data_IF_052987099703
#
_entry.id   IF_052987099703
#
_cell.length_a   1.000
_cell.length_b   1.000
_cell.length_c   1.000
_cell.angle_alpha   90.00
_cell.angle_beta   90.00
_cell.angle_gamma   90.00
#
_symmetry.space_group_name_H-M   'P 1'
#
loop_
_entity.id
_entity.type
_entity.pdbx_description
1 polymer ?
#
# COMPACT_ATOMS: atom_id res chain seq x y z
N UNK A 1 26.91 -23.38 -12.92
CA UNK A 1 26.19 -22.81 -12.10
C UNK A 1 26.94 -24.17 -10.81
N UNK A 2 27.04 -24.04 -9.98
CA UNK A 2 26.77 -24.57 -8.92
C UNK A 2 25.48 -24.94 -8.11
N UNK A 3 24.72 -26.32 -8.21
CA UNK A 3 23.47 -26.76 -7.14
C UNK A 3 22.95 -25.60 -6.25
N UNK A 4 24.36 -26.35 -5.08
CA UNK A 4 24.18 -25.77 -3.95
C UNK A 4 24.20 -23.96 -3.70
N UNK A 5 24.65 -23.48 -4.81
CA UNK A 5 24.46 -22.16 -4.31
C UNK A 5 23.53 -21.80 -4.74
N UNK A 6 22.67 -21.91 -6.27
CA UNK A 6 21.47 -21.29 -6.51
C UNK A 6 20.73 -22.14 -5.38
N UNK A 7 20.39 -22.78 -4.49
CA UNK A 7 19.22 -23.29 -3.83
C UNK A 7 19.79 -22.51 -2.43
N UNK A 8 20.61 -22.26 -2.10
CA UNK A 8 21.22 -20.92 -1.28
C UNK A 8 20.83 -19.49 -1.16
N UNK A 9 21.13 -19.71 -2.58
CA UNK A 9 21.00 -17.80 -2.92
C UNK A 9 19.35 -18.16 -2.78
N UNK A 10 18.15 -19.09 -3.24
CA UNK A 10 17.06 -19.37 -3.39
C UNK A 10 16.54 -19.09 -2.02
N UNK A 11 17.22 -19.87 -1.09
CA UNK A 11 16.49 -19.94 0.61
C UNK A 11 16.98 -18.27 0.85
N UNK A 12 17.87 -17.48 0.70
CA UNK A 12 17.96 -16.26 1.62
C UNK A 12 16.83 -15.08 0.85
N UNK A 13 16.28 -15.42 -0.59
CA UNK A 13 15.70 -14.24 -0.72
C UNK A 13 14.01 -14.66 -0.52
N UNK A 14 14.23 -15.93 -0.23
CA UNK A 14 12.51 -16.52 0.18
C UNK A 14 12.65 -16.00 1.81
N UNK A 15 13.40 -15.89 2.72
CA UNK A 15 13.41 -15.51 3.88
C UNK A 15 13.02 -14.19 3.60
N UNK A 16 13.99 -13.35 2.91
CA UNK A 16 13.42 -11.63 2.47
C UNK A 16 12.31 -11.14 1.86
N UNK A 17 11.89 -12.46 1.15
CA UNK A 17 10.38 -11.60 0.70
C UNK A 17 9.79 -12.28 1.97
N UNK A 18 9.77 -13.34 2.61
CA UNK A 18 8.72 -13.74 3.70
C UNK A 18 8.75 -12.11 4.85
N UNK A 19 9.94 -11.93 5.23
CA UNK A 19 10.13 -10.74 5.85
C UNK A 19 9.72 -9.27 5.65
N UNK A 20 9.87 -9.27 3.97
CA UNK A 20 9.15 -7.81 3.43
C UNK A 20 7.80 -8.15 3.60
N UNK A 21 6.92 -9.37 3.16
CA UNK A 21 6.02 -9.37 3.47
C UNK A 21 4.79 -9.54 4.83
N UNK A 22 5.96 -9.83 5.84
CA UNK A 22 5.22 -9.75 6.96
C UNK A 22 5.33 -8.14 7.35
N UNK A 23 6.65 -7.26 7.10
CA UNK A 23 6.63 -5.83 7.21
C UNK A 23 6.05 -4.99 7.11
N UNK A 24 5.77 -5.43 5.76
CA UNK A 24 4.54 -4.78 4.54
C UNK A 24 3.04 -4.72 5.59
N UNK A 25 2.31 -6.18 6.04
CA UNK A 25 1.49 -6.44 6.67
C UNK A 25 0.97 -5.67 7.89
N UNK A 26 2.34 -5.83 8.48
CA UNK A 26 2.17 -4.99 9.94
C UNK A 26 2.38 -3.06 9.61
N UNK A 27 2.78 -2.62 8.50
CA UNK A 27 3.08 -1.66 8.47
C UNK A 27 1.64 -1.12 8.05
N UNK A 28 0.76 -1.81 7.29
CA UNK A 28 -0.58 -1.57 6.99
C UNK A 28 -1.66 -1.69 8.18
N UNK A 29 -0.97 -2.71 8.93
CA UNK A 29 -2.11 -2.67 10.40
C UNK A 29 -1.78 -1.86 11.26
N UNK A 30 -0.25 -0.98 11.51
CA UNK A 30 -0.01 0.25 12.47
C UNK A 30 -0.77 1.37 11.24
N UNK A 31 -0.77 1.53 10.16
CA UNK A 31 -1.29 2.50 9.55
C UNK A 31 -2.92 2.80 9.46
N UNK A 32 -3.72 1.52 9.71
CA UNK A 32 -4.86 1.11 10.08
C UNK A 32 -5.82 1.40 8.70
N UNK A 33 -4.62 0.38 7.24
CA UNK A 33 -5.16 0.33 5.72
C UNK A 33 -5.71 -0.55 6.02
N UNK A 34 -7.04 -1.08 6.73
CA UNK A 34 -7.76 -2.41 6.34
C UNK A 34 -8.94 -1.76 5.61
N UNK A 35 -9.21 -1.39 4.87
CA UNK A 35 -10.45 -0.53 4.10
C UNK A 35 -11.11 -2.09 3.87
N UNK A 36 -11.03 -3.40 3.75
CA UNK A 36 -11.71 -4.30 3.67
C UNK A 36 -11.48 -5.59 3.62
N UNK A 37 -10.19 -5.36 4.52
CA UNK A 37 -9.20 -6.83 4.85
C UNK A 37 -8.62 -7.81 3.50
N UNK A 38 -9.27 -7.31 2.25
CA UNK A 38 -8.56 -7.72 1.34
C UNK A 38 -7.27 -7.28 1.24
N UNK A 39 -6.93 -6.12 1.01
CA UNK A 39 -5.42 -5.54 1.00
C UNK A 39 -4.59 -5.80 1.56
N UNK A 40 -4.49 -6.38 2.65
CA UNK A 40 -3.66 -6.99 3.92
C UNK A 40 -3.14 -8.17 3.47
N UNK A 41 -4.98 -9.19 2.91
CA UNK A 41 -4.37 -10.93 2.57
C UNK A 41 -3.86 -10.99 1.56
N UNK A 42 -4.22 -9.85 0.87
CA UNK A 42 -3.78 -9.98 -0.90
C UNK A 42 -2.45 -9.70 -1.14
N UNK A 43 -1.57 -9.16 -0.17
CA UNK A 43 -0.17 -8.88 -0.29
C UNK A 43 0.69 -10.39 -0.28
N UNK A 44 1.42 -10.29 -1.22
CA UNK A 44 2.32 -11.97 -1.28
C UNK A 44 1.39 -12.80 -1.59
N UNK A 45 -0.09 -13.06 -2.07
CA UNK A 45 -0.71 -14.27 -2.24
C UNK A 45 -0.73 -14.26 -4.06
N UNK A 46 -0.34 -13.06 -4.96
CA UNK A 46 -0.70 -13.26 -6.03
C UNK A 46 0.94 -14.01 -6.66
N UNK A 47 1.82 -14.10 -5.79
CA UNK A 47 2.90 -14.72 -6.26
C UNK A 47 3.09 -16.58 -5.83
N UNK A 48 3.00 -16.89 -7.05
CA UNK A 48 3.09 -18.66 -7.10
C UNK A 48 5.03 -19.02 -6.62
N UNK A 49 5.61 -17.82 -7.29
CA UNK A 49 7.48 -17.84 -7.29
C UNK A 49 7.61 -16.57 -7.24
N UNK A 50 7.91 -16.36 -6.25
CA UNK A 50 8.24 -15.03 -5.50
C UNK A 50 9.86 -14.90 -5.96
N UNK A 51 10.26 -15.44 -6.26
CA UNK A 51 11.72 -15.40 -6.15
C UNK A 51 12.14 -16.11 -7.66
N UNK A 52 12.70 -15.68 -8.16
CA UNK A 52 13.47 -16.10 -9.44
C UNK A 52 15.24 -15.66 -9.53
N UNK A 53 15.89 -16.87 -10.24
CA UNK A 53 17.30 -16.76 -10.22
C UNK A 53 17.12 -17.08 -12.28
N UNK A 54 17.55 -15.71 -12.65
CA UNK A 54 17.76 -15.79 -14.30
C UNK A 54 19.46 -15.82 -14.44
N UNK A 55 20.20 -15.67 -15.72
CA UNK A 55 21.67 -15.32 -16.29
C UNK A 55 21.42 -13.93 -16.05
N UNK A 56 20.72 -13.20 -16.24
CA UNK A 56 20.72 -11.64 -15.93
C UNK A 56 20.15 -11.09 -14.84
N UNK A 57 20.40 -11.87 -13.65
CA UNK A 57 20.29 -12.13 -12.38
C UNK A 57 19.35 -12.48 -11.31
N UNK A 58 19.13 -11.83 -9.90
CA UNK A 58 18.31 -12.62 -9.16
C UNK A 58 17.13 -11.23 -8.93
N UNK A 59 15.49 -11.81 -9.26
CA UNK A 59 14.74 -11.41 -8.88
C UNK A 59 13.85 -11.67 -8.00
N UNK A 60 13.62 -10.73 -7.18
CA UNK A 60 11.95 -10.88 -6.12
C UNK A 60 10.90 -10.19 -6.49
N UNK A 61 9.54 -10.60 -6.87
CA UNK A 61 8.30 -9.97 -7.13
C UNK A 61 7.47 -10.10 -5.82
N UNK A 62 6.87 -8.83 -5.83
CA UNK A 62 5.98 -8.82 -4.59
C UNK A 62 4.72 -8.24 -5.59
N UNK A 63 4.16 -9.43 -5.48
CA UNK A 63 2.24 -9.40 -5.92
C UNK A 63 1.70 -8.46 -5.27
N UNK A 64 1.10 -7.68 -5.70
CA UNK A 64 0.08 -6.28 -4.84
C UNK A 64 -1.20 -5.74 -5.61
N UNK A 65 -2.27 -5.54 -5.00
CA UNK A 65 -3.00 -5.06 -5.64
C UNK A 65 -2.54 -3.46 -6.10
N UNK A 66 -3.58 -3.43 -7.64
CA UNK A 66 -3.17 -1.88 -8.69
C UNK A 66 -3.32 -0.78 -7.44
N UNK A 67 -4.58 -1.30 -6.57
CA UNK A 67 -4.60 0.67 -5.83
C UNK A 67 -3.66 0.75 -4.73
N UNK A 68 -2.62 -0.15 -5.07
CA UNK A 68 -1.53 0.07 -3.50
C UNK A 68 -1.04 1.08 -3.73
N UNK A 69 -0.76 2.07 -5.05
CA UNK A 69 -0.37 2.67 -5.16
C UNK A 69 -0.43 4.64 -4.50
N UNK A 70 -1.97 4.58 -4.88
CA UNK A 70 -3.08 5.27 -4.56
C UNK A 70 -2.81 5.19 -2.96
N UNK A 71 -2.60 4.22 -2.59
CA UNK A 71 -2.86 4.24 -0.83
C UNK A 71 -0.95 4.50 -0.25
N UNK A 72 -0.39 4.54 -0.76
CA UNK A 72 0.91 4.42 -0.68
C UNK A 72 1.17 6.23 -0.99
N UNK A 73 0.98 6.54 -1.65
CA UNK A 73 1.70 7.94 -2.22
C UNK A 73 0.51 9.11 -2.22
N UNK A 74 -1.00 8.40 -1.40
CA UNK A 74 -1.76 9.35 -1.86
C UNK A 74 -2.56 9.99 -3.11
N UNK A 75 -3.65 10.86 -2.76
CA UNK A 75 -4.34 11.17 -4.09
C UNK A 75 -4.92 12.99 -3.88
N UNK A 76 -4.42 14.13 -4.61
CA UNK A 76 -4.76 15.09 -3.97
C UNK A 76 -6.15 15.41 -4.68
N UNK A 77 -6.74 16.06 -3.80
CA UNK A 77 -8.08 16.88 -3.85
C UNK A 77 -8.51 17.43 -5.18
N UNK A 78 -9.86 17.38 -5.58
CA UNK A 78 -10.17 18.40 -7.34
C UNK A 78 -9.41 20.20 -6.77
N UNK A 79 -10.35 20.12 -5.25
CA UNK A 79 -10.07 21.83 -4.81
C UNK A 79 -9.15 21.75 -4.06
N UNK A 80 -8.66 21.01 -3.44
CA UNK A 80 -7.09 21.20 -2.25
C UNK A 80 -5.89 20.05 -2.36
N UNK A 81 -5.07 20.09 -2.39
CA UNK A 81 -3.34 19.18 -2.60
C UNK A 81 -4.23 18.69 -0.64
N UNK A 82 -3.69 17.28 -0.77
CA UNK A 82 -3.37 17.10 0.69
C UNK A 82 -1.66 16.06 0.59
N UNK A 83 -0.96 16.60 -0.11
CA UNK A 83 0.67 16.40 0.07
C UNK A 83 0.55 15.04 -0.67
N UNK A 84 0.30 14.37 -1.74
CA UNK A 84 0.41 13.56 -2.74
C UNK A 84 1.84 13.23 -2.90
N UNK A 85 2.47 12.25 -2.75
CA UNK A 85 4.10 12.07 -3.26
C UNK A 85 4.17 11.90 -5.18
N UNK A 86 4.91 12.42 -5.69
CA UNK A 86 4.93 12.08 -6.81
C UNK A 86 5.57 10.76 -7.04
N UNK A 87 5.05 10.37 -8.28
CA UNK A 87 5.80 9.00 -8.81
C UNK A 87 6.89 9.45 -9.12
N UNK A 88 7.68 8.01 -9.96
CA UNK A 88 8.74 7.88 -10.06
C UNK A 88 8.66 8.76 -11.22
N UNK A 89 7.82 8.98 -12.36
CA UNK A 89 8.00 9.62 -13.27
C UNK A 89 7.77 11.60 -13.03
N UNK A 90 7.29 11.77 -11.46
CA UNK A 90 7.55 12.81 -11.10
C UNK A 90 5.85 12.96 -10.95
N UNK A 91 5.03 12.71 -11.21
CA UNK A 91 3.46 12.66 -11.68
C UNK A 91 3.00 12.70 -10.23
N UNK A 92 2.02 13.56 -10.08
CA UNK A 92 0.94 12.90 -9.01
C UNK A 92 -0.26 12.39 -8.95
N UNK A 93 -0.79 11.68 -8.39
CA UNK A 93 -2.64 11.56 -8.62
C UNK A 93 -3.27 12.54 -8.04
N UNK A 94 -3.90 12.84 -9.09
CA UNK A 94 -5.13 14.04 -8.28
C UNK A 94 -6.54 13.91 -9.10
N UNK A 95 -7.54 14.15 -8.18
CA UNK A 95 -9.29 14.37 -8.68
C UNK A 95 -8.79 15.60 -9.74
N UNK A 96 -9.49 15.50 -10.70
CA UNK A 96 -10.19 16.42 -11.77
C UNK A 96 -10.98 16.81 -11.44
N UNK A 97 -11.24 18.39 -11.81
CA UNK A 97 -12.34 19.19 -11.40
C UNK A 97 -13.26 18.86 -12.75
N UNK A 98 -14.20 18.65 -12.25
CA UNK A 98 -15.55 17.78 -12.99
C UNK A 98 -15.78 16.28 -13.01
N UNK A 99 -14.66 15.92 -13.09
CA UNK A 99 -14.42 14.41 -12.60
C UNK A 99 -15.29 13.52 -11.89
N UNK A 100 -15.26 12.17 -12.17
CA UNK A 100 -16.27 11.74 -11.24
C UNK A 100 -15.35 11.16 -9.38
N UNK A 101 -16.58 11.74 -8.82
CA UNK A 101 -16.36 11.62 -7.29
C UNK A 101 -15.84 9.87 -6.94
N UNK A 102 -15.26 9.71 -5.88
CA UNK A 102 -14.83 8.58 -5.64
C UNK A 102 -16.03 7.38 -5.37
N UNK A 103 -15.38 6.09 -5.60
CA UNK A 103 -16.61 5.09 -5.68
C UNK A 103 -17.45 4.83 -4.74
N UNK A 104 -18.92 5.67 -4.60
CA UNK A 104 -20.08 5.20 -3.26
C UNK A 104 -20.07 3.71 -2.92
N UNK A 105 -20.11 3.21 -3.96
CA UNK A 105 -20.48 1.52 -3.82
C UNK A 105 -19.24 0.62 -2.91
N UNK A 106 -17.90 1.50 -3.14
CA UNK A 106 -16.30 0.80 -1.76
C UNK A 106 -16.12 1.51 -1.15
N UNK A 107 -16.94 2.66 -0.89
CA UNK A 107 -17.53 3.66 0.41
C UNK A 107 -18.31 2.81 1.26
N UNK A 108 -19.48 2.50 1.04
CA UNK A 108 -20.33 1.77 1.41
C UNK A 108 -19.59 0.45 1.62
N UNK A 109 -19.35 -0.81 0.86
CA UNK A 109 -19.05 -1.93 1.33
C UNK A 109 -17.66 -1.45 2.95
N UNK A 110 -17.12 -0.54 2.69
CA UNK A 110 -15.76 -0.14 3.64
C UNK A 110 -16.52 -0.17 4.95
N UNK A 111 -17.95 0.70 4.47
CA UNK A 111 -18.42 1.41 5.90
C UNK A 111 -19.62 -0.21 6.69
N UNK A 112 -19.56 -0.78 5.80
CA UNK A 112 -20.33 -1.63 6.55
C UNK A 112 -19.81 -2.70 6.91
N UNK A 113 -18.34 -3.17 6.61
CA UNK A 113 -17.29 -3.90 7.12
C UNK A 113 -16.82 -3.59 8.40
N UNK A 114 -17.22 -2.14 8.72
CA UNK A 114 -16.80 -1.61 9.84
C UNK A 114 -17.49 -1.75 11.12
N UNK A 115 -19.29 -2.29 10.78
CA UNK A 115 -19.98 -1.73 11.08
C UNK A 115 -20.96 -0.81 11.53
N UNK A 116 -20.25 0.54 10.39
CA UNK A 116 -20.75 1.92 10.76
C UNK A 116 -22.02 1.90 9.88
N UNK A 117 -22.97 1.95 10.47
CA UNK A 117 -24.50 2.08 10.19
C UNK A 117 -25.03 3.30 9.91
N UNK A 118 -24.84 4.13 10.73
CA UNK A 118 -24.95 5.70 10.60
C UNK A 118 -23.60 6.25 10.72
N UNK A 119 -23.94 7.53 10.65
CA UNK A 119 -22.89 8.69 11.01
C UNK A 119 -22.70 9.25 12.31
N UNK A 120 -23.53 8.70 12.81
CA UNK A 120 -23.08 8.46 14.86
C UNK A 120 -21.81 8.29 14.79
N UNK A 121 -21.55 6.58 14.05
CA UNK A 121 -20.52 6.09 14.27
C UNK A 121 -19.16 6.10 14.11
N UNK A 122 -19.45 7.39 13.09
CA UNK A 122 -18.24 7.86 12.80
C UNK A 122 -17.85 8.42 13.63
N UNK A 123 -16.40 8.74 14.56
CA UNK A 123 -15.97 9.28 15.61
C UNK A 123 -15.72 10.33 14.70
N UNK A 124 -16.60 11.73 15.25
CA UNK A 124 -16.64 12.78 14.91
C UNK A 124 -15.04 13.75 15.20
N UNK A 125 -14.12 13.34 14.04
CA UNK A 125 -12.74 13.66 14.21
C UNK A 125 -12.78 15.41 13.95
N UNK A 126 -12.87 16.27 15.36
CA UNK A 126 -12.93 17.49 15.35
C UNK A 126 -13.43 18.18 14.35
N UNK A 127 -14.55 18.65 13.86
CA UNK A 127 -15.16 19.72 13.22
C UNK A 127 -16.57 20.87 14.11
N UNK A 128 -16.14 21.77 14.95
CA UNK A 128 -17.15 22.25 15.21
C UNK A 128 -17.83 22.78 13.61
N UNK A 129 -19.39 22.82 13.79
CA UNK A 129 -19.94 23.12 12.78
C UNK A 129 -21.32 23.06 13.81
N UNK A 130 -21.63 24.71 13.96
CA UNK A 130 -22.83 24.96 15.64
C UNK A 130 -23.99 24.62 15.03
N UNK A 131 -23.97 24.46 13.74
CA UNK A 131 -25.33 24.21 13.05
C UNK A 131 -25.91 22.73 12.45
N UNK A 132 -25.12 21.67 12.38
CA UNK A 132 -25.13 20.70 11.52
C UNK A 132 -24.88 19.55 11.90
N UNK A 133 -25.24 19.69 13.43
CA UNK A 133 -25.27 18.04 14.07
C UNK A 133 -26.69 17.38 14.58
N UNK A 134 -27.53 18.33 14.34
CA UNK A 134 -29.07 17.39 14.18
C UNK A 134 -29.79 16.78 12.73
N UNK A 135 -29.09 17.51 12.27
CA UNK A 135 -29.71 16.96 10.14
C UNK A 135 -28.29 15.52 9.90
N UNK A 136 -27.52 15.64 10.88
CA UNK A 136 -26.44 14.35 10.45
C UNK A 136 -27.27 13.05 10.72
N UNK A 137 -27.92 13.29 12.22
CA UNK A 137 -28.05 11.92 12.70
C UNK A 137 -29.12 11.21 11.90
N UNK A 138 -30.02 11.70 11.29
CA UNK A 138 -30.74 11.19 10.34
C UNK A 138 -30.35 10.39 8.79
N UNK A 139 -29.45 10.87 8.58
CA UNK A 139 -28.76 10.54 7.34
C UNK A 139 -28.25 8.98 6.91
N UNK A 140 -29.47 8.66 6.29
CA UNK A 140 -28.88 7.26 5.44
C UNK A 140 -27.44 6.70 5.04
N UNK A 141 -26.88 5.11 5.13
CA UNK A 141 -25.94 5.05 4.64
C UNK A 141 -25.41 5.40 3.53
N UNK A 142 -26.44 5.68 2.46
CA UNK A 142 -25.99 6.53 0.84
C UNK A 142 -25.40 7.74 1.06
N UNK A 143 -26.30 8.84 1.94
CA UNK A 143 -26.48 9.90 2.36
C UNK A 143 -24.55 10.10 2.53
N UNK A 144 -24.17 9.25 3.72
CA UNK A 144 -22.82 9.45 4.74
C UNK A 144 -22.08 9.21 3.30
N UNK A 145 -21.78 8.09 2.81
CA UNK A 145 -21.13 7.31 2.16
C UNK A 145 -21.07 8.74 0.87
N UNK A 146 -22.04 9.23 -0.06
CA UNK A 146 -21.92 10.04 -0.73
C UNK A 146 -21.06 11.71 -0.34
N UNK A 147 -21.39 11.90 0.68
CA UNK A 147 -20.85 12.99 1.62
C UNK A 147 -18.76 12.70 1.82
N UNK A 148 -18.97 11.54 2.08
CA UNK A 148 -17.41 11.01 2.30
C UNK A 148 -16.88 11.14 0.76
N UNK A 149 -17.63 10.15 -0.25
CA UNK A 149 -17.23 10.31 -1.70
C UNK A 149 -16.87 11.94 -1.72
N UNK A 150 -17.88 12.71 -2.03
CA UNK A 150 -17.55 14.29 -2.08
C UNK A 150 -16.21 14.62 -1.41
N UNK A 151 -16.05 14.38 -0.42
CA UNK A 151 -14.90 15.15 0.43
C UNK A 151 -13.51 14.29 0.24
N UNK A 152 -13.11 12.91 0.01
CA UNK A 152 -12.67 12.61 -0.82
C UNK A 152 -11.89 12.84 -1.88
N UNK A 153 -13.26 13.22 -3.13
CA UNK A 153 -13.06 14.15 -4.34
C UNK A 153 -12.16 15.25 -4.40
N UNK A 154 -13.11 16.46 -3.15
CA UNK A 154 -12.63 17.14 -3.31
C UNK A 154 -11.36 17.80 -2.09
N UNK A 155 -11.00 16.93 -1.65
CA UNK A 155 -9.72 17.53 -0.63
C UNK A 155 -8.47 16.43 -0.76
N UNK A 156 -8.41 14.83 -1.45
CA UNK A 156 -8.22 13.95 -1.74
C UNK A 156 -7.42 12.87 -0.33
N UNK A 157 -7.01 12.25 -0.69
CA UNK A 157 -6.50 11.07 0.66
C UNK A 157 -5.10 11.92 0.65
N UNK A 158 -4.75 11.43 2.14
CA UNK A 158 -3.08 11.73 2.69
C UNK A 158 -2.42 10.26 2.18
N UNK A 159 -1.47 10.50 2.08
CA UNK A 159 0.01 9.45 1.69
C UNK A 159 0.13 8.37 3.06
N UNK A 160 -0.14 7.36 2.68
CA UNK A 160 0.74 6.40 4.16
C UNK A 160 1.59 6.40 4.01
N UNK A 161 2.64 5.94 3.03
CA UNK A 161 3.90 5.49 2.85
C UNK A 161 3.59 4.16 3.52
N UNK A 162 2.88 3.39 3.63
CA UNK A 162 3.04 2.17 4.11
C UNK A 162 4.26 1.19 3.06
N UNK A 163 3.97 1.21 1.78
CA UNK A 163 4.85 0.54 0.67
C UNK A 163 6.37 1.15 1.14
N UNK A 164 6.36 2.53 0.71
CA UNK A 164 7.50 2.99 0.69
C UNK A 164 8.64 3.15 2.05
N UNK A 165 8.20 3.27 3.06
CA UNK A 165 8.84 2.89 4.34
C UNK A 165 9.19 1.88 4.55
N UNK A 166 8.49 0.47 4.01
CA UNK A 166 9.27 -0.64 4.12
C UNK A 166 10.31 -1.12 3.03
N UNK A 167 9.53 -0.80 1.62
CA UNK A 167 11.00 -1.21 0.60
C UNK A 167 11.40 -0.07 0.04
N UNK A 168 12.39 -0.08 0.92
CA UNK A 168 13.49 1.26 0.78
C UNK A 168 15.12 0.67 0.25
N UNK A 169 15.96 2.34 0.03
CA UNK A 169 17.25 1.58 -0.16
C UNK A 169 18.03 0.92 0.96
N UNK A 170 17.65 1.49 2.26
CA UNK A 170 18.14 0.73 3.58
C UNK A 170 18.32 -0.77 3.42
N UNK A 171 16.96 -1.29 3.22
CA UNK A 171 16.47 -2.61 3.00
C UNK A 171 16.72 -3.38 1.79
N UNK A 172 17.26 -2.87 1.07
CA UNK A 172 17.97 -3.54 -0.36
C UNK A 172 19.31 -3.73 0.04
N UNK A 173 19.95 -2.56 0.33
CA UNK A 173 21.62 -2.45 0.83
C UNK A 173 21.71 -3.24 1.84
N UNK A 174 20.35 -3.87 2.95
CA UNK A 174 21.05 -4.86 3.99
C UNK A 174 20.74 -6.07 3.65
N UNK A 175 19.56 -6.32 2.46
CA UNK A 175 19.86 -7.71 1.55
C UNK A 175 21.40 -7.62 1.20
N UNK A 176 21.81 -7.14 -0.15
CA UNK A 176 22.75 -7.02 -0.82
C UNK A 176 24.16 -7.49 0.37
N UNK A 177 23.69 -6.81 1.65
CA UNK A 177 25.31 -6.85 2.32
C UNK A 177 25.21 -8.35 2.86
N UNK A 178 23.89 -8.96 3.27
CA UNK A 178 23.58 -10.47 3.53
C UNK A 178 24.07 -11.20 2.28
N UNK A 179 23.49 -10.66 1.20
CA UNK A 179 23.84 -12.07 -0.18
C UNK A 179 25.39 -11.59 -0.02
N UNK A 180 26.32 -10.87 0.07
CA UNK A 180 27.79 -10.77 -0.14
C UNK A 180 28.26 -11.30 1.26
N UNK A 181 27.84 -11.31 2.21
CA UNK A 181 28.45 -12.03 2.96
C UNK A 181 28.27 -13.60 3.00
N UNK A 182 27.38 -14.02 2.61
CA UNK A 182 27.22 -15.30 2.51
C UNK A 182 28.05 -16.13 1.58
N UNK A 183 27.79 -15.50 -0.04
CA UNK A 183 27.99 -16.02 -1.51
C UNK A 183 29.02 -15.30 -1.96
N UNK A 184 29.34 -13.88 -1.13
CA UNK A 184 30.53 -12.79 -1.81
C UNK A 184 32.01 -13.37 -2.35
N UNK A 185 32.46 -14.66 -1.70
CA UNK A 185 33.61 -15.67 -1.84
C UNK A 185 33.25 -16.45 -3.35
N UNK A 186 32.04 -17.12 -3.51
CA UNK A 186 31.19 -18.55 -4.35
C UNK A 186 30.99 -17.04 -5.69
N UNK A 187 30.88 -15.85 -5.76
CA UNK A 187 30.23 -14.96 -6.67
C UNK A 187 31.23 -14.58 -7.52
N UNK A 188 32.79 -14.02 -6.60
CA UNK A 188 33.43 -13.81 -7.28
C UNK A 188 34.33 -15.21 -7.74
N UNK A 189 34.40 -16.42 -7.63
CA UNK A 189 34.75 -17.62 -8.22
C UNK A 189 33.90 -17.92 -9.57
N UNK A 190 32.94 -17.02 -9.33
CA UNK A 190 32.30 -17.61 -10.76
C UNK A 190 32.38 -16.08 -11.64
N UNK A 191 32.62 -14.74 -11.52
CA UNK A 191 32.98 -13.89 -12.70
C UNK A 191 34.04 -14.00 -12.58
N UNK A 192 35.51 -14.75 -12.38
CA UNK A 192 36.65 -15.37 -12.81
C UNK A 192 36.40 -15.93 -13.92
N UNK A 193 35.50 -17.21 -14.15
CA UNK A 193 35.93 -17.79 -15.08
C UNK A 193 35.07 -17.02 -16.67
#
# INVERSE_FOLDING_TARGET
>A
MNKKLIEGLTNELDEFWMELVRDLKASMVKQKIYASGVTASSIGEFNTKPVSITAKGLKVTLGMPEHYIYLDRGVDGALSSRGALPTEDGRRFAYKKGGKIANIGAIKKFMQNRGITKLSDLKSSGGNTRSGKAKRADMTLDQVAFVIARSIWAKGTKPTKFYSNVVNDKKMKALERRLMEKFGSLITDIVKL
#
